data_IF_466718833335
#
_entry.id   IF_466718833335
#
_cell.length_a   1.000
_cell.length_b   1.000
_cell.length_c   1.000
_cell.angle_alpha   90.00
_cell.angle_beta   90.00
_cell.angle_gamma   90.00
#
_symmetry.space_group_name_H-M   'P 1'
#
loop_
_entity.id
_entity.type
_entity.pdbx_description
1 polymer ?
#
# COMPACT_ATOMS: atom_id res chain seq x y z
N UNK A 1 -34.42 29.39 3.84
CA UNK A 1 -33.83 27.98 4.04
C UNK A 1 -31.75 28.42 4.14
N UNK A 2 -31.71 28.56 5.45
CA UNK A 2 -30.05 28.63 5.63
C UNK A 2 -29.25 27.38 5.65
N UNK A 3 -28.44 27.06 4.60
CA UNK A 3 -27.58 26.37 4.75
C UNK A 3 -26.82 26.70 6.10
N UNK A 4 -26.90 25.72 7.00
CA UNK A 4 -26.00 25.42 8.24
C UNK A 4 -24.37 25.29 7.46
N UNK A 5 -23.12 26.23 7.13
CA UNK A 5 -22.37 25.96 7.17
C UNK A 5 -21.23 24.92 8.31
N UNK A 6 -21.22 24.39 8.37
CA UNK A 6 -21.07 23.07 8.87
C UNK A 6 -19.59 23.10 8.97
N UNK A 7 -18.91 23.45 10.44
CA UNK A 7 -17.52 23.84 10.66
C UNK A 7 -16.88 22.57 10.27
N UNK A 8 -15.98 22.49 8.98
CA UNK A 8 -15.32 20.88 9.08
C UNK A 8 -14.11 20.83 9.81
N UNK A 9 -14.44 20.23 10.85
CA UNK A 9 -12.86 19.78 11.77
C UNK A 9 -12.34 18.54 11.57
N UNK A 10 -10.76 18.74 11.10
CA UNK A 10 -10.10 17.53 11.06
C UNK A 10 -10.54 16.25 11.87
N UNK A 11 -11.10 16.27 12.50
CA UNK A 11 -11.86 14.86 13.44
C UNK A 11 -13.06 14.43 12.82
N UNK A 12 -13.91 15.34 11.92
CA UNK A 12 -15.33 14.38 11.85
C UNK A 12 -15.41 13.38 10.83
N UNK A 13 -13.59 13.39 10.20
CA UNK A 13 -13.69 12.39 8.82
C UNK A 13 -13.76 10.86 9.81
N UNK A 14 -13.87 10.09 11.08
CA UNK A 14 -13.96 9.30 12.20
C UNK A 14 -15.44 9.47 12.17
N UNK A 15 -16.28 9.76 12.22
CA UNK A 15 -17.45 9.68 12.25
C UNK A 15 -18.45 8.84 11.41
N UNK A 16 -17.36 9.05 9.85
CA UNK A 16 -17.99 7.62 9.21
C UNK A 16 -17.29 6.03 8.66
N UNK A 17 -16.19 6.41 10.05
CA UNK A 17 -15.69 5.34 9.70
C UNK A 17 -16.68 3.87 10.78
N UNK A 18 -16.43 2.53 10.14
CA UNK A 18 -17.13 1.41 10.24
C UNK A 18 -16.23 0.95 12.06
N UNK A 19 -17.45 0.85 12.53
CA UNK A 19 -17.74 0.79 13.54
C UNK A 19 -17.85 -0.90 14.06
N UNK A 20 -16.89 -1.72 14.22
CA UNK A 20 -16.53 -2.91 14.96
C UNK A 20 -15.49 -2.88 15.29
N UNK A 21 -15.28 -4.61 16.01
CA UNK A 21 -13.65 -5.11 16.58
C UNK A 21 -13.04 -5.62 15.36
N UNK A 22 -12.39 -5.00 14.49
CA UNK A 22 -11.45 -5.36 14.03
C UNK A 22 -9.81 -5.49 14.47
N UNK A 23 -9.19 -6.45 14.15
CA UNK A 23 -7.74 -6.18 14.56
C UNK A 23 -7.38 -5.28 14.29
N UNK A 24 -6.34 -4.24 14.96
CA UNK A 24 -5.55 -3.30 15.00
C UNK A 24 -4.42 -3.45 13.63
N UNK A 25 -4.65 -4.23 13.18
CA UNK A 25 -3.65 -4.53 12.10
C UNK A 25 -4.52 -4.77 10.57
N UNK A 26 -5.65 -4.67 10.70
CA UNK A 26 -6.77 -4.52 9.14
C UNK A 26 -7.69 -3.58 10.00
N UNK A 27 -8.04 -3.59 11.20
CA UNK A 27 -8.70 -1.86 11.62
C UNK A 27 -7.72 -1.02 10.43
N UNK A 28 -8.74 0.39 10.01
CA UNK A 28 -8.18 1.18 9.11
C UNK A 28 -7.42 1.10 7.44
N UNK A 29 -7.53 2.02 6.91
CA UNK A 29 -7.49 1.67 5.51
C UNK A 29 -5.32 1.68 6.00
N UNK A 30 -4.75 2.16 6.33
CA UNK A 30 -3.66 1.78 6.44
C UNK A 30 -2.78 0.53 6.36
N UNK A 31 -3.53 -0.91 6.34
CA UNK A 31 -2.18 -1.64 6.71
C UNK A 31 -2.44 -2.77 6.18
N UNK A 32 -3.49 -3.64 4.83
CA UNK A 32 -3.51 -4.50 4.10
C UNK A 32 -2.16 -4.64 2.84
N UNK A 33 -2.68 -3.10 2.58
CA UNK A 33 -1.36 -3.12 1.43
C UNK A 33 0.08 -3.05 1.07
N UNK A 34 0.18 -2.21 2.97
CA UNK A 34 1.40 -1.46 3.38
C UNK A 34 2.02 -2.88 4.01
N UNK A 35 1.60 -3.52 4.73
CA UNK A 35 1.87 -4.84 5.71
C UNK A 35 2.39 -5.97 4.26
N UNK A 36 1.37 -5.94 3.09
CA UNK A 36 1.76 -6.90 1.88
C UNK A 36 2.87 -6.51 1.31
N UNK A 37 3.39 -4.88 0.75
CA UNK A 37 4.33 -4.37 0.20
C UNK A 37 5.61 -4.41 1.03
N UNK A 38 5.90 -4.61 2.56
CA UNK A 38 6.93 -4.73 3.14
C UNK A 38 7.40 -6.17 3.30
N UNK A 39 6.62 -7.10 3.26
CA UNK A 39 7.32 -8.19 2.94
C UNK A 39 7.79 -9.00 1.41
N UNK A 40 6.75 -8.12 0.53
CA UNK A 40 7.20 -7.85 -1.47
C UNK A 40 8.71 -7.38 -1.45
N UNK A 41 8.72 -6.11 -0.83
CA UNK A 41 9.94 -6.12 -1.36
C UNK A 41 11.30 -6.89 -0.10
N UNK A 42 11.60 -7.14 1.02
CA UNK A 42 11.93 -7.81 1.33
C UNK A 42 12.48 -9.22 0.56
N UNK A 43 11.31 -9.88 -0.05
CA UNK A 43 11.49 -11.23 -0.68
C UNK A 43 12.02 -10.85 -1.86
N UNK A 44 11.83 -9.32 -2.59
CA UNK A 44 12.32 -9.33 -4.04
C UNK A 44 13.59 -8.97 -3.76
N UNK A 45 14.38 -8.20 -2.72
CA UNK A 45 15.22 -8.20 -2.39
C UNK A 45 16.39 -9.52 -2.12
N UNK A 46 15.97 -10.26 -1.41
CA UNK A 46 16.50 -11.20 -1.11
C UNK A 46 16.74 -12.10 -1.92
N UNK A 47 15.43 -12.32 -2.94
CA UNK A 47 15.67 -13.21 -4.42
C UNK A 47 16.69 -12.42 -5.14
N UNK A 48 16.64 -10.94 -5.33
CA UNK A 48 17.63 -10.39 -6.42
C UNK A 48 18.86 -10.95 -5.84
N UNK A 49 19.46 -10.46 -4.62
CA UNK A 49 20.38 -10.42 -4.13
C UNK A 49 21.29 -12.21 -4.61
N UNK A 50 20.23 -13.44 -4.35
CA UNK A 50 20.22 -14.84 -4.21
C UNK A 50 20.69 -15.27 -5.77
N UNK A 51 20.07 -14.27 -6.69
CA UNK A 51 20.42 -14.49 -8.18
C UNK A 51 21.51 -13.88 -8.94
N UNK A 52 21.87 -12.27 -8.33
CA UNK A 52 23.02 -11.77 -8.39
C UNK A 52 24.20 -12.64 -7.89
N UNK A 53 24.37 -13.24 -6.87
CA UNK A 53 25.35 -13.82 -6.28
C UNK A 53 25.27 -16.04 -6.83
N UNK A 54 23.90 -15.88 -7.62
CA UNK A 54 24.51 -16.76 -8.76
C UNK A 54 24.62 -18.49 -8.15
N UNK A 55 23.67 -18.42 -6.83
CA UNK A 55 23.09 -19.31 -5.98
C UNK A 55 21.75 -19.75 -7.11
N UNK A 56 20.74 -18.83 -7.20
CA UNK A 56 19.68 -19.16 -7.76
C UNK A 56 19.85 -18.55 -9.50
N UNK A 57 19.61 -19.69 -10.24
CA UNK A 57 19.74 -19.44 -12.02
C UNK A 57 18.62 -19.67 -12.43
N UNK A 58 17.98 -18.30 -12.95
CA UNK A 58 16.62 -18.60 -13.79
C UNK A 58 17.11 -18.19 -15.34
N UNK A 59 16.73 -19.15 -16.37
CA UNK A 59 17.10 -19.42 -17.08
C UNK A 59 16.20 -18.43 -18.03
N UNK A 60 14.74 -18.05 -17.69
CA UNK A 60 14.31 -17.07 -18.58
C UNK A 60 15.00 -15.66 -18.11
N UNK A 61 15.51 -15.45 -17.56
CA UNK A 61 16.45 -13.98 -17.46
C UNK A 61 17.59 -13.81 -17.71
N UNK A 62 17.16 -12.82 -19.29
CA UNK A 62 18.64 -12.82 -20.29
C UNK A 62 19.40 -11.54 -19.94
N UNK A 63 18.60 -10.51 -18.85
CA UNK A 63 19.22 -9.65 -18.42
C UNK A 63 18.85 -9.48 -16.98
N UNK A 64 19.51 -9.31 -15.94
CA UNK A 64 19.94 -9.76 -14.74
C UNK A 64 19.14 -7.98 -14.11
N UNK A 65 20.16 -7.11 -14.40
CA UNK A 65 19.83 -5.52 -14.04
C UNK A 65 18.38 -5.20 -14.16
N UNK A 66 18.34 -5.62 -15.71
CA UNK A 66 17.06 -5.33 -16.30
C UNK A 66 16.05 -5.45 -15.32
N UNK A 67 15.68 -6.92 -15.15
CA UNK A 67 14.82 -7.95 -14.37
C UNK A 67 14.75 -6.91 -12.93
N UNK A 68 16.06 -6.60 -11.80
CA UNK A 68 15.82 -5.62 -11.13
C UNK A 68 15.35 -4.36 -11.38
N UNK A 69 15.60 -3.77 -12.39
CA UNK A 69 15.21 -2.46 -12.42
C UNK A 69 13.20 -2.31 -12.56
N UNK A 70 12.79 -3.46 -13.66
CA UNK A 70 11.42 -3.56 -14.15
C UNK A 70 10.72 -3.92 -12.23
N UNK A 71 11.14 -4.90 -11.52
CA UNK A 71 10.68 -4.63 -10.04
C UNK A 71 10.62 -4.13 -9.58
N UNK A 72 11.65 -3.05 -9.29
CA UNK A 72 11.62 -1.89 -8.33
C UNK A 72 10.88 -1.06 -8.60
N UNK A 73 10.49 -0.85 -10.20
CA UNK A 73 9.80 -0.07 -10.71
C UNK A 73 8.16 -0.07 -10.73
N UNK A 74 8.14 -1.40 -11.84
CA UNK A 74 6.50 -2.03 -11.87
C UNK A 74 6.06 -3.04 -10.65
N UNK A 75 6.99 -3.64 -10.00
CA UNK A 75 6.71 -4.29 -8.77
C UNK A 75 6.08 -3.23 -7.50
N UNK A 76 7.53 -3.02 -7.05
CA UNK A 76 7.13 -2.10 -5.70
C UNK A 76 6.72 -0.84 -6.13
N UNK A 77 6.82 -0.02 -7.08
CA UNK A 77 6.38 1.31 -7.10
C UNK A 77 4.69 0.91 -7.85
N UNK A 78 4.25 0.39 -8.17
CA UNK A 78 2.68 0.20 -8.28
C UNK A 78 2.28 -0.07 -7.25
N UNK A 79 2.84 -1.16 -6.63
CA UNK A 79 2.28 -1.48 -5.29
C UNK A 79 2.17 -0.26 -3.98
N UNK A 80 3.18 0.26 -3.88
CA UNK A 80 3.20 1.69 -3.33
C UNK A 80 2.14 2.86 -3.59
N UNK A 81 2.08 2.88 -4.89
CA UNK A 81 0.92 3.97 -5.41
C UNK A 81 -0.36 3.60 -4.43
N UNK A 82 -1.11 2.01 -4.75
CA UNK A 82 -1.92 1.46 -4.71
C UNK A 82 -2.02 1.51 -3.20
N UNK A 83 -1.56 1.71 -2.29
CA UNK A 83 -1.05 1.57 -0.61
C UNK A 83 -1.31 3.00 -0.30
N UNK A 84 -0.86 3.62 -1.28
CA UNK A 84 -0.97 5.11 -0.86
C UNK A 84 -2.36 5.94 -1.46
N UNK A 85 -2.72 5.46 -2.17
CA UNK A 85 -3.78 5.63 -2.56
C UNK A 85 -5.43 4.84 -1.65
N UNK A 86 -5.08 3.92 -1.52
CA UNK A 86 -5.80 3.31 -0.74
C UNK A 86 -6.29 3.49 0.86
N UNK A 87 -4.94 4.31 1.15
CA UNK A 87 -4.35 4.74 2.96
C UNK A 87 -5.59 6.44 2.64
N UNK A 88 -4.43 7.68 1.54
CA UNK A 88 -4.91 8.50 1.01
C UNK A 88 -6.05 9.42 1.01
N UNK A 89 -6.54 8.21 0.04
CA UNK A 89 -8.05 8.79 -0.08
C UNK A 89 -9.15 9.03 1.12
N UNK A 90 -9.16 7.90 1.69
CA UNK A 90 -9.91 8.04 2.91
C UNK A 90 -9.55 9.02 4.23
N UNK A 91 -8.36 9.44 4.01
CA UNK A 91 -7.70 10.42 4.88
C UNK A 91 -8.29 11.78 4.35
N UNK A 92 -7.80 11.85 3.00
CA UNK A 92 -7.77 13.21 2.74
C UNK A 92 -9.51 13.60 1.96
N UNK A 93 -10.11 12.89 2.04
CA UNK A 93 -11.47 13.11 1.03
C UNK A 93 -12.82 12.37 2.39
N UNK A 94 -13.46 13.25 2.83
CA UNK A 94 -14.19 12.81 3.84
C UNK A 94 -15.36 12.27 3.22
N UNK A 95 -15.92 11.23 3.91
CA UNK A 95 -17.02 10.29 3.20
C UNK A 95 -16.86 8.86 2.35
N UNK A 96 -15.02 9.00 1.97
CA UNK A 96 -14.85 8.04 1.06
C UNK A 96 -14.77 6.84 2.57
N UNK A 97 -15.50 5.99 2.40
CA UNK A 97 -15.24 4.66 3.32
C UNK A 97 -14.05 3.88 3.08
N UNK A 98 -13.55 3.72 4.33
CA UNK A 98 -12.28 3.02 3.91
C UNK A 98 -12.25 1.09 4.36
N UNK A 99 -11.77 1.11 3.19
CA UNK A 99 -11.89 -0.34 3.17
C UNK A 99 -11.06 -1.22 4.62
N UNK A 100 -11.60 -2.48 5.16
CA UNK A 100 -11.22 -2.64 6.07
C UNK A 100 -11.13 -4.08 5.98
#
# INVERSE_FOLDING_TARGET
MTEETKKQYATNHYTHYPKGEYPSYLAYAFRPMFLVLAPYIVVSIILWSFVFAGYISLPFITDLLGWHMYEMIFGIGSAGIVAFFLTGAPELFPGTIPIV
#
